data_IF_010489807595
#
_entry.id   IF_010489807595
#
_cell.length_a   1.000
_cell.length_b   1.000
_cell.length_c   1.000
_cell.angle_alpha   90.00
_cell.angle_beta   90.00
_cell.angle_gamma   90.00
#
_symmetry.space_group_name_H-M   'P 1'
#
loop_
_entity.id
_entity.type
_entity.pdbx_description
1 polymer ?
#
# COMPACT_ATOMS: atom_id res chain seq x y z
N UNK A 1 50.53 -3.07 -2.39
CA UNK A 1 50.60 -2.34 -0.56
C UNK A 1 49.83 -0.75 -1.26
N UNK A 2 49.56 -0.99 -3.07
CA UNK A 2 49.49 0.09 -3.96
C UNK A 2 48.21 0.33 -3.60
N UNK A 3 47.25 -0.93 -4.52
CA UNK A 3 45.87 -1.04 -4.37
C UNK A 3 45.25 -0.70 -3.22
N UNK A 4 45.71 -1.02 -2.14
CA UNK A 4 45.40 -0.55 -0.28
C UNK A 4 45.08 0.99 -0.10
N UNK A 5 46.09 1.52 -0.74
CA UNK A 5 46.33 3.00 0.09
C UNK A 5 45.37 3.93 -1.14
N UNK A 6 45.19 3.35 -2.32
CA UNK A 6 44.04 4.12 -3.47
C UNK A 6 42.78 3.48 -3.81
N UNK A 7 42.36 2.59 -2.75
CA UNK A 7 40.95 1.99 -3.05
C UNK A 7 39.97 3.05 -2.84
N UNK A 8 38.73 3.12 -4.04
CA UNK A 8 37.94 4.16 -3.17
C UNK A 8 37.14 4.03 -2.04
N UNK A 9 37.23 2.89 -1.29
CA UNK A 9 36.39 2.56 0.13
C UNK A 9 37.49 3.11 1.46
N UNK A 10 36.93 3.10 2.60
CA UNK A 10 37.39 3.26 3.58
C UNK A 10 38.41 1.94 4.32
N UNK A 11 39.70 1.70 4.25
CA UNK A 11 40.73 0.97 4.71
C UNK A 11 41.31 1.41 5.85
N UNK A 12 41.07 0.79 7.21
CA UNK A 12 42.10 1.95 8.48
C UNK A 12 42.76 -0.20 9.11
N UNK A 13 43.74 0.15 9.91
CA UNK A 13 44.10 -0.55 11.20
C UNK A 13 43.70 -0.24 12.67
N UNK A 14 43.30 -0.96 13.20
CA UNK A 14 43.07 -0.36 14.55
C UNK A 14 43.31 -1.27 15.54
N UNK A 15 43.92 -1.17 16.80
CA UNK A 15 44.84 -1.76 17.98
C UNK A 15 43.10 -2.50 18.82
N UNK A 16 43.24 -3.48 19.92
CA UNK A 16 42.44 -3.67 20.62
C UNK A 16 41.55 -2.17 21.17
N UNK A 17 42.42 -1.58 21.42
CA UNK A 17 42.14 0.15 22.33
C UNK A 17 41.17 0.98 20.79
N UNK A 18 40.82 0.52 20.08
CA UNK A 18 40.14 1.43 19.05
C UNK A 18 40.73 2.05 18.09
N UNK A 19 42.14 2.72 18.81
CA UNK A 19 43.02 3.30 18.33
C UNK A 19 43.15 3.00 16.50
N UNK A 20 43.40 3.89 16.14
CA UNK A 20 43.43 3.96 14.55
C UNK A 20 45.39 4.34 14.53
N UNK A 21 45.44 3.26 13.37
CA UNK A 21 47.55 3.19 13.42
C UNK A 21 47.42 3.42 12.06
N UNK A 22 46.83 2.93 11.25
CA UNK A 22 47.17 3.00 9.99
C UNK A 22 45.60 3.27 9.11
N UNK A 23 45.36 3.87 8.08
CA UNK A 23 44.26 4.26 7.31
C UNK A 23 45.01 4.90 5.99
N UNK A 24 44.41 4.75 4.98
CA UNK A 24 44.42 4.88 3.66
C UNK A 24 43.75 6.12 3.49
N UNK A 25 44.27 6.70 1.83
CA UNK A 25 43.27 7.94 1.69
C UNK A 25 42.34 8.17 1.71
N UNK A 26 41.40 7.42 1.35
CA UNK A 26 39.95 7.76 1.23
C UNK A 26 39.75 8.05 3.00
N UNK A 27 39.91 7.09 3.58
CA UNK A 27 39.35 7.11 5.49
C UNK A 27 40.25 9.10 5.97
N UNK A 28 41.06 9.19 5.19
CA UNK A 28 42.12 10.42 5.64
C UNK A 28 40.88 11.64 5.36
N UNK A 29 40.87 11.65 3.76
CA UNK A 29 40.31 12.31 3.22
C UNK A 29 38.33 12.84 3.71
N UNK A 30 38.11 11.39 4.58
CA UNK A 30 36.45 11.34 5.24
C UNK A 30 37.07 12.21 6.57
N UNK A 31 38.01 11.38 6.94
CA UNK A 31 38.37 11.96 8.59
C UNK A 31 38.15 13.91 8.53
N UNK A 32 38.25 14.88 7.32
CA UNK A 32 38.59 15.81 7.00
C UNK A 32 37.46 16.79 6.92
N UNK A 33 35.89 15.81 6.14
CA UNK A 33 34.84 15.46 6.03
C UNK A 33 34.03 15.82 7.37
N UNK A 34 34.37 15.29 8.38
CA UNK A 34 33.89 14.70 10.04
C UNK A 34 34.49 15.91 10.98
N UNK A 35 35.85 16.09 10.76
CA UNK A 35 36.27 17.02 11.82
C UNK A 35 35.97 18.34 11.71
N UNK A 36 36.27 19.19 12.42
CA UNK A 36 36.33 20.48 12.48
C UNK A 36 37.67 21.05 11.87
N UNK A 37 37.22 21.92 11.31
CA UNK A 37 38.50 22.94 10.42
C UNK A 37 39.93 22.81 11.81
N UNK A 38 39.57 23.22 13.23
CA UNK A 38 40.42 23.54 13.97
C UNK A 38 41.34 22.13 15.05
N UNK A 39 40.38 21.02 14.14
CA UNK A 39 41.31 19.79 14.88
C UNK A 39 42.40 19.09 13.84
N UNK A 40 43.56 19.20 14.52
CA UNK A 40 44.46 19.18 13.90
C UNK A 40 44.69 17.18 13.66
N UNK A 41 44.70 16.92 12.34
CA UNK A 41 44.81 15.59 12.56
C UNK A 41 46.04 15.30 13.01
N UNK A 42 46.16 14.12 14.24
CA UNK A 42 47.30 13.40 14.91
C UNK A 42 47.38 12.09 15.18
N UNK A 43 48.44 11.30 14.97
CA UNK A 43 48.59 10.27 15.40
C UNK A 43 48.47 9.97 16.74
N UNK A 44 47.74 8.78 17.11
CA UNK A 44 46.92 7.97 16.76
C UNK A 44 45.66 8.60 15.83
N UNK A 45 44.97 8.05 14.78
CA UNK A 45 43.71 8.70 14.29
C UNK A 45 42.96 8.95 14.77
N UNK A 46 41.58 9.82 15.04
CA UNK A 46 40.79 9.25 15.69
C UNK A 46 39.90 8.27 14.80
N UNK A 47 38.73 7.01 15.61
CA UNK A 47 37.74 6.45 14.86
C UNK A 47 36.40 7.28 14.58
N UNK A 48 36.48 7.64 13.11
CA UNK A 48 35.21 7.76 12.95
C UNK A 48 33.70 6.78 13.12
N UNK A 49 34.06 5.68 13.40
CA UNK A 49 33.10 4.53 13.38
C UNK A 49 33.02 3.80 15.25
N UNK A 50 32.79 5.01 16.04
CA UNK A 50 32.49 4.76 17.50
C UNK A 50 32.27 3.22 17.67
N UNK A 51 32.87 2.54 18.10
CA UNK A 51 33.14 1.01 19.09
C UNK A 51 32.32 1.22 20.25
N UNK A 52 30.48 1.54 20.20
CA UNK A 52 29.74 1.29 21.68
C UNK A 52 30.54 -0.05 22.27
N UNK A 53 30.70 0.87 23.08
CA UNK A 53 31.25 -0.45 24.73
C UNK A 53 31.04 -1.89 24.72
N UNK A 54 32.29 -2.25 24.09
CA UNK A 54 32.54 -3.28 24.30
C UNK A 54 32.53 -4.72 23.92
N UNK A 55 31.15 -4.57 22.92
CA UNK A 55 30.66 -5.47 22.07
C UNK A 55 31.10 -5.28 20.36
N UNK A 56 31.16 -6.67 19.99
CA UNK A 56 31.63 -7.03 18.01
C UNK A 56 30.50 -5.74 17.45
N UNK A 57 30.73 -5.01 16.88
CA UNK A 57 29.67 -4.19 16.02
C UNK A 57 28.35 -4.81 15.77
N UNK A 58 27.75 -4.53 16.62
CA UNK A 58 26.27 -4.95 16.58
C UNK A 58 25.67 -4.88 14.91
N UNK A 59 25.87 -3.49 14.30
CA UNK A 59 25.44 -3.42 13.01
C UNK A 59 26.29 -3.29 11.87
N UNK A 60 26.52 -3.87 10.99
CA UNK A 60 27.28 -4.00 9.66
C UNK A 60 27.01 -2.67 9.27
N UNK A 61 25.88 -1.56 9.54
CA UNK A 61 25.82 -0.62 8.37
C UNK A 61 25.80 0.40 9.64
N UNK A 62 26.53 1.14 9.66
CA UNK A 62 26.77 2.81 10.14
C UNK A 62 26.49 3.98 9.68
N UNK A 63 25.72 5.02 10.14
CA UNK A 63 25.74 6.70 9.78
C UNK A 63 27.22 7.35 10.03
N UNK A 64 27.93 8.01 9.28
CA UNK A 64 28.87 9.03 10.01
C UNK A 64 28.57 10.14 9.70
N UNK A 65 28.32 10.83 10.68
CA UNK A 65 27.53 12.85 10.73
C UNK A 65 28.76 13.28 9.77
N UNK A 66 28.56 14.46 8.35
CA UNK A 66 29.53 14.93 8.49
C UNK A 66 29.22 16.46 9.25
N UNK A 67 30.40 17.29 8.28
CA UNK A 67 30.21 18.77 9.18
C UNK A 67 29.01 19.57 8.81
N UNK A 68 29.20 19.24 7.82
CA UNK A 68 27.78 20.22 7.07
C UNK A 68 26.38 19.58 7.73
N UNK A 69 26.33 18.60 8.78
CA UNK A 69 25.21 18.29 9.06
C UNK A 69 24.33 17.14 8.14
N UNK A 70 25.22 16.44 7.02
CA UNK A 70 24.65 15.18 6.33
C UNK A 70 25.18 14.40 7.05
N UNK A 71 24.48 13.06 6.67
CA UNK A 71 24.92 11.31 6.92
C UNK A 71 25.60 10.92 5.46
N UNK A 72 26.33 10.37 5.87
CA UNK A 72 26.93 8.85 5.00
C UNK A 72 26.83 8.00 5.47
N UNK A 73 26.39 6.80 4.25
CA UNK A 73 26.23 5.47 5.34
C UNK A 73 26.85 4.33 4.55
N UNK A 74 27.96 3.92 5.50
CA UNK A 74 28.47 2.77 5.03
C UNK A 74 28.28 1.09 5.57
N UNK A 75 28.89 0.31 5.27
CA UNK A 75 29.02 -1.05 5.31
C UNK A 75 30.32 -1.73 5.80
N UNK A 76 30.07 -2.15 7.05
CA UNK A 76 31.44 -2.47 7.45
C UNK A 76 32.14 -3.74 7.91
N UNK A 77 32.99 -4.29 7.37
CA UNK A 77 33.77 -5.38 7.44
C UNK A 77 35.07 -4.90 8.39
N UNK A 78 35.28 -5.80 9.18
CA UNK A 78 36.19 -6.25 10.31
C UNK A 78 36.93 -7.74 10.07
N UNK A 79 38.09 -7.63 10.07
CA UNK A 79 38.81 -9.05 9.69
C UNK A 79 40.01 -8.98 10.76
N UNK A 80 39.94 -9.76 12.11
CA UNK A 80 40.76 -10.02 13.20
C UNK A 80 42.18 -9.96 12.52
N UNK A 81 43.14 -9.56 13.27
CA UNK A 81 44.53 -9.97 12.93
C UNK A 81 45.41 -10.82 13.98
N UNK A 82 44.73 -10.83 15.01
CA UNK A 82 45.33 -11.29 16.32
C UNK A 82 45.85 -10.06 17.32
N UNK A 83 46.86 -9.10 16.55
CA UNK A 83 47.67 -7.71 16.68
C UNK A 83 46.60 -7.00 16.95
N UNK A 84 44.99 -6.42 16.69
CA UNK A 84 44.30 -5.72 16.27
C UNK A 84 43.50 -5.84 15.01
N UNK A 85 42.60 -5.10 14.40
CA UNK A 85 41.50 -5.42 13.73
C UNK A 85 42.22 -4.76 12.33
N UNK A 86 41.42 -5.20 11.05
CA UNK A 86 42.02 -4.62 9.52
C UNK A 86 40.31 -4.00 9.04
N UNK A 87 39.83 -3.07 9.46
CA UNK A 87 38.63 -3.02 9.16
C UNK A 87 38.15 -2.08 7.52
N UNK A 88 37.43 -2.35 6.91
CA UNK A 88 36.38 -1.81 6.14
C UNK A 88 35.04 -1.15 6.31
N UNK A 89 35.15 0.18 5.42
CA UNK A 89 33.80 0.90 4.95
C UNK A 89 33.32 0.90 3.56
N UNK A 90 32.53 0.22 3.19
CA UNK A 90 31.91 0.71 1.53
C UNK A 90 31.24 1.75 1.90
N UNK A 91 30.72 2.61 0.89
CA UNK A 91 30.02 3.24 0.78
C UNK A 91 28.45 2.53 0.41
N UNK A 92 27.55 3.28 1.61
CA UNK A 92 26.31 2.42 0.95
C UNK A 92 25.26 3.32 1.02
N UNK A 93 25.01 4.62 1.05
CA UNK A 93 23.65 5.60 0.39
C UNK A 93 23.29 5.43 -0.63
N UNK A 94 23.70 4.28 -1.68
CA UNK A 94 22.86 4.15 -2.45
C UNK A 94 21.69 2.98 -2.11
N UNK A 95 22.24 2.08 -1.80
CA UNK A 95 21.47 0.75 -0.74
C UNK A 95 20.50 1.41 0.36
N UNK A 96 20.86 2.60 1.04
CA UNK A 96 19.96 3.21 2.16
C UNK A 96 18.84 4.09 1.48
N UNK A 97 19.13 4.12 0.37
CA UNK A 97 18.60 5.40 -0.56
C UNK A 97 17.44 4.40 -1.01
N UNK A 98 17.89 3.38 -1.78
CA UNK A 98 17.04 2.60 -2.26
C UNK A 98 15.97 1.71 -1.24
N UNK A 99 16.95 1.50 0.30
CA UNK A 99 15.47 0.66 1.27
C UNK A 99 14.92 1.73 1.30
N UNK A 100 14.86 2.89 1.57
CA UNK A 100 14.02 3.91 1.99
C UNK A 100 13.16 4.16 1.74
N UNK A 101 13.41 4.07 -0.22
CA UNK A 101 12.31 4.75 -1.03
C UNK A 101 11.66 3.98 -1.42
N UNK A 102 11.80 2.66 -1.07
CA UNK A 102 10.97 1.56 -1.06
C UNK A 102 9.92 1.00 -0.56
N UNK A 103 10.42 1.78 1.28
CA UNK A 103 9.63 1.49 2.05
C UNK A 103 8.58 2.74 2.44
N UNK A 104 8.83 3.76 1.80
CA UNK A 104 8.31 4.93 1.92
C UNK A 104 7.10 4.75 0.74
N UNK A 105 7.75 4.18 -0.45
CA UNK A 105 6.53 3.49 -1.63
C UNK A 105 5.26 2.65 -1.09
N UNK A 106 6.29 1.95 -0.12
CA UNK A 106 4.69 0.93 0.31
C UNK A 106 4.22 1.71 1.72
N UNK A 107 4.82 2.19 2.15
CA UNK A 107 4.03 2.89 3.21
C UNK A 107 2.68 3.63 2.96
N UNK A 108 3.26 4.49 1.42
CA UNK A 108 2.04 5.60 0.89
C UNK A 108 1.27 4.73 0.18
N UNK A 109 1.90 3.73 -0.27
CA UNK A 109 0.75 2.51 -1.04
C UNK A 109 -0.50 2.20 -0.24
N UNK A 110 0.26 1.36 1.26
CA UNK A 110 -0.68 1.34 2.58
C UNK A 110 -1.42 1.73 2.53
N UNK A 111 -1.24 2.85 2.98
CA UNK A 111 -2.09 4.54 3.63
C UNK A 111 -2.84 4.88 2.13
N UNK A 112 -2.80 4.76 1.11
CA UNK A 112 -3.73 4.99 0.05
C UNK A 112 -5.01 3.46 0.04
N UNK A 113 -4.31 2.89 0.14
CA UNK A 113 -4.99 1.38 0.12
C UNK A 113 -6.46 1.57 1.27
N UNK A 114 -5.95 2.13 2.49
CA UNK A 114 -6.36 1.79 3.21
C UNK A 114 -7.88 2.79 3.03
N UNK A 115 -7.32 4.19 3.12
CA UNK A 115 -8.27 5.67 2.78
C UNK A 115 -9.58 4.99 1.09
N UNK A 116 -9.44 4.20 0.94
CA UNK A 116 -9.98 3.86 -0.36
C UNK A 116 -11.29 3.54 -0.19
N UNK A 117 -12.57 4.33 0.08
CA UNK A 117 -13.64 4.04 0.49
C UNK A 117 -14.33 3.26 0.32
N UNK A 118 -14.10 1.88 -1.14
CA UNK A 118 -14.32 0.80 -1.67
C UNK A 118 -13.92 -0.33 -1.01
N UNK A 119 -14.61 -1.60 -0.39
CA UNK A 119 -14.17 -2.71 0.10
C UNK A 119 -13.06 -3.37 -0.56
N UNK A 120 -11.78 -3.04 -0.38
CA UNK A 120 -10.93 -4.15 -1.63
C UNK A 120 -10.94 -5.60 -0.95
N UNK A 121 -11.15 -6.81 -1.68
CA UNK A 121 -10.27 -8.18 -1.34
C UNK A 121 -9.56 -8.66 -2.26
N UNK A 122 -8.46 -8.91 -2.28
CA UNK A 122 -7.19 -9.58 -3.12
C UNK A 122 -7.20 -11.14 -2.71
N UNK A 123 -7.61 -12.30 -3.70
CA UNK A 123 -7.38 -13.16 -3.63
C UNK A 123 -6.35 -13.77 -4.91
N UNK A 124 -6.01 -15.12 -3.84
CA UNK A 124 -4.79 -16.05 -4.78
C UNK A 124 -5.56 -16.53 -6.32
N UNK A 125 -4.48 -17.30 -6.95
CA UNK A 125 -4.96 -18.59 -7.69
C UNK A 125 -6.16 -19.48 -7.55
N UNK A 126 -5.65 -20.03 -6.07
CA UNK A 126 -6.66 -20.81 -5.33
C UNK A 126 -7.83 -20.22 -4.78
N UNK A 127 -8.10 -19.18 -4.92
CA UNK A 127 -8.93 -18.46 -4.37
C UNK A 127 -9.26 -17.90 -2.97
N UNK A 128 -7.50 -18.20 -2.41
CA UNK A 128 -7.63 -17.56 -1.08
C UNK A 128 -7.32 -16.01 -0.84
N UNK A 129 -8.01 -15.51 0.13
CA UNK A 129 -7.73 -13.87 0.48
C UNK A 129 -6.35 -13.93 1.00
N UNK A 130 -5.76 -13.01 0.25
CA UNK A 130 -4.12 -12.47 0.76
C UNK A 130 -4.36 -11.38 0.91
N UNK A 131 -4.75 -10.36 0.64
CA UNK A 131 -4.70 -8.62 0.98
C UNK A 131 -6.65 -7.90 1.15
N UNK A 132 -6.85 -7.74 1.93
CA UNK A 132 -8.28 -6.92 1.89
C UNK A 132 -7.67 -5.19 3.45
N UNK A 133 -8.64 -4.70 2.46
CA UNK A 133 -8.50 -3.07 3.29
C UNK A 133 -9.61 -2.73 4.06
N UNK A 134 -9.77 -1.91 5.25
CA UNK A 134 -10.48 -1.61 6.28
C UNK A 134 -11.83 -1.36 6.15
N UNK A 135 -11.93 -0.97 4.35
CA UNK A 135 -13.75 -0.47 4.10
C UNK A 135 -14.59 -2.04 3.49
N UNK A 136 -13.58 -2.85 3.34
CA UNK A 136 -14.27 -4.32 3.48
C UNK A 136 -14.89 -4.45 4.63
N UNK A 137 -13.82 -4.27 5.71
CA UNK A 137 -14.69 -4.84 7.03
C UNK A 137 -15.65 -4.40 7.47
N UNK A 138 -15.66 -2.51 7.12
CA UNK A 138 -16.96 -1.52 7.34
C UNK A 138 -18.08 -2.33 6.83
N UNK A 139 -17.92 -2.21 5.97
CA UNK A 139 -19.18 -2.62 4.48
C UNK A 139 -19.56 -3.64 5.06
N UNK A 140 -18.88 -5.23 5.77
CA UNK A 140 -18.94 -6.04 4.98
C UNK A 140 -19.37 -7.08 6.86
N UNK A 141 -18.86 -5.81 7.89
CA UNK A 141 -19.27 -6.12 9.16
C UNK A 141 -17.86 -7.83 9.54
N UNK A 142 -17.59 -8.32 8.70
CA UNK A 142 -16.33 -9.54 8.81
C UNK A 142 -15.44 -9.13 9.63
N UNK A 143 -15.16 -9.89 11.12
CA UNK A 143 -14.08 -9.98 12.01
C UNK A 143 -12.58 -9.76 11.37
N UNK A 144 -11.56 -9.01 11.63
CA UNK A 144 -10.42 -8.79 10.90
C UNK A 144 -9.56 -10.61 11.08
N UNK A 145 -9.92 -10.70 12.52
CA UNK A 145 -9.73 -12.29 12.32
C UNK A 145 -10.56 -13.48 11.74
N UNK A 146 -11.03 -13.28 11.05
CA UNK A 146 -11.60 -14.56 10.48
C UNK A 146 -10.98 -13.64 8.75
N UNK A 147 -10.74 -12.38 8.12
CA UNK A 147 -10.02 -12.42 7.07
C UNK A 147 -9.09 -12.84 7.18
N UNK A 148 -8.09 -12.41 8.18
CA UNK A 148 -6.48 -12.85 8.37
C UNK A 148 -6.34 -13.99 8.31
N UNK A 149 -7.36 -15.29 8.79
CA UNK A 149 -7.34 -16.68 8.44
C UNK A 149 -7.32 -16.92 7.19
N UNK A 150 -7.35 -16.03 6.41
CA UNK A 150 -7.55 -16.32 4.46
C UNK A 150 -8.27 -17.13 4.13
N UNK A 151 -9.71 -16.71 4.45
CA UNK A 151 -10.70 -17.17 3.46
C UNK A 151 -10.87 -17.63 2.40
N UNK A 152 -11.45 -18.78 1.81
CA UNK A 152 -11.69 -18.53 0.44
C UNK A 152 -12.73 -17.84 0.15
N UNK A 153 -13.08 -17.24 -0.88
CA UNK A 153 -14.25 -16.28 -1.52
C UNK A 153 -15.41 -17.14 -1.29
N UNK A 154 -15.66 -18.32 -1.25
CA UNK A 154 -16.72 -18.92 -1.39
C UNK A 154 -16.99 -19.00 0.72
N UNK A 155 -15.85 -19.13 1.42
CA UNK A 155 -15.82 -19.36 2.37
C UNK A 155 -16.13 -17.46 3.35
N UNK A 156 -15.65 -16.39 2.53
CA UNK A 156 -15.99 -14.94 3.29
C UNK A 156 -17.79 -14.72 2.57
N UNK A 157 -17.90 -15.72 1.22
CA UNK A 157 -19.60 -15.06 1.21
C UNK A 157 -20.36 -16.10 2.29
N UNK A 158 -19.91 -17.10 2.30
CA UNK A 158 -20.64 -18.00 3.32
C UNK A 158 -20.85 -17.49 5.16
N UNK A 159 -19.96 -16.69 5.51
CA UNK A 159 -19.36 -15.73 6.42
C UNK A 159 -20.23 -14.63 6.18
N UNK A 160 -20.09 -13.70 5.31
CA UNK A 160 -21.50 -13.05 4.94
C UNK A 160 -22.76 -13.24 5.13
N UNK A 161 -23.35 -13.92 4.30
CA UNK A 161 -24.61 -14.64 4.26
C UNK A 161 -25.10 -15.03 5.82
N UNK A 162 -24.20 -15.82 6.90
CA UNK A 162 -24.73 -16.39 8.03
C UNK A 162 -25.04 -15.18 9.18
N UNK A 163 -24.52 -13.59 8.61
CA UNK A 163 -24.74 -12.60 9.12
C UNK A 163 -25.96 -11.42 8.71
N UNK A 164 -26.19 -12.21 7.36
CA UNK A 164 -27.65 -11.20 6.85
C UNK A 164 -27.12 -10.62 5.49
N UNK A 165 -25.35 -10.67 5.62
CA UNK A 165 -24.94 -9.42 4.94
C UNK A 165 -25.07 -9.79 3.00
N UNK A 166 -25.79 -10.45 2.58
CA UNK A 166 -26.02 -11.02 1.17
C UNK A 166 -27.12 -10.66 1.19
N UNK A 167 -27.41 -10.37 0.14
CA UNK A 167 -28.87 -9.99 -1.01
C UNK A 167 -29.31 -11.59 -0.26
N UNK A 168 -30.87 -11.39 0.10
CA UNK A 168 -31.95 -12.69 -0.53
C UNK A 168 -32.02 -12.93 -2.20
N UNK A 169 -31.53 -13.64 -2.86
CA UNK A 169 -31.42 -13.61 -4.51
C UNK A 169 -33.09 -14.94 -4.32
N UNK A 170 -34.20 -14.51 -4.99
CA UNK A 170 -35.02 -15.18 -5.23
C UNK A 170 -34.56 -17.25 -5.86
N UNK A 171 -33.74 -17.12 -6.05
CA UNK A 171 -32.61 -18.50 -6.18
C UNK A 171 -31.55 -18.13 -5.93
N UNK A 172 -30.65 -19.12 -4.52
CA UNK A 172 -30.23 -18.43 -4.50
C UNK A 172 -29.01 -19.81 -4.81
N UNK A 173 -29.38 -20.82 -5.74
CA UNK A 173 -28.70 -21.77 -6.29
C UNK A 173 -27.80 -21.21 -7.41
N UNK A 174 -29.07 -20.06 -8.34
CA UNK A 174 -28.57 -19.58 -9.76
C UNK A 174 -27.43 -18.62 -9.33
N UNK A 175 -27.50 -17.96 -8.52
CA UNK A 175 -27.17 -16.66 -8.07
C UNK A 175 -25.44 -17.23 -7.25
N UNK A 176 -25.20 -18.72 -6.78
CA UNK A 176 -24.25 -19.25 -6.27
C UNK A 176 -23.44 -19.93 -7.50
N UNK A 177 -23.79 -20.07 -8.27
CA UNK A 177 -23.16 -20.80 -9.73
C UNK A 177 -22.87 -19.54 -10.25
N UNK A 178 -23.45 -18.27 -10.53
CA UNK A 178 -23.20 -17.03 -10.88
C UNK A 178 -21.61 -16.67 -10.65
N UNK A 179 -21.61 -16.58 -8.81
CA UNK A 179 -20.71 -16.33 -7.98
C UNK A 179 -19.50 -17.53 -8.70
N UNK A 180 -19.79 -18.72 -8.96
CA UNK A 180 -18.60 -19.76 -8.90
C UNK A 180 -18.16 -19.43 -10.24
N UNK A 181 -18.71 -18.67 -11.09
CA UNK A 181 -18.32 -18.05 -12.20
C UNK A 181 -16.60 -17.63 -12.35
N UNK A 182 -16.90 -16.68 -10.97
CA UNK A 182 -15.41 -16.13 -10.81
C UNK A 182 -14.19 -17.23 -9.76
N UNK A 183 -14.96 -18.54 -9.59
CA UNK A 183 -13.78 -19.03 -9.35
C UNK A 183 -13.37 -19.78 -9.89
N UNK A 184 -13.44 -19.84 -11.45
CA UNK A 184 -13.06 -20.53 -12.40
C UNK A 184 -11.33 -19.58 -12.92
N UNK A 185 -10.22 -19.66 -12.48
CA UNK A 185 -8.92 -19.15 -12.67
C UNK A 185 -9.21 -18.98 -13.93
N UNK A 186 -9.54 -19.76 -14.83
CA UNK A 186 -9.70 -19.74 -15.98
C UNK A 186 -10.50 -18.43 -17.17
N UNK A 187 -11.69 -17.94 -15.61
CA UNK A 187 -12.48 -16.78 -16.60
C UNK A 187 -11.92 -15.44 -16.94
N UNK A 188 -12.21 -15.15 -18.36
CA UNK A 188 -11.76 -13.68 -18.39
C UNK A 188 -13.00 -12.56 -18.52
N UNK A 189 -14.04 -13.17 -17.79
CA UNK A 189 -15.14 -12.19 -17.49
C UNK A 189 -15.26 -11.42 -16.32
N UNK A 190 -15.37 -9.97 -16.64
CA UNK A 190 -15.81 -9.73 -15.35
C UNK A 190 -17.02 -9.49 -14.60
N UNK A 191 -17.08 -9.92 -13.44
CA UNK A 191 -18.33 -10.16 -12.54
C UNK A 191 -18.79 -8.74 -12.06
N UNK A 192 -20.04 -7.86 -12.44
CA UNK A 192 -20.77 -6.94 -11.87
C UNK A 192 -22.01 -7.16 -11.66
N UNK A 193 -22.40 -6.58 -10.46
CA UNK A 193 -23.53 -7.33 -10.28
C UNK A 193 -24.08 -6.02 -8.98
N UNK A 194 -25.31 -5.79 -8.40
CA UNK A 194 -25.80 -4.72 -7.95
C UNK A 194 -26.53 -5.90 -6.53
N UNK A 195 -25.75 -5.69 -5.43
CA UNK A 195 -26.48 -6.41 -4.05
C UNK A 195 -27.26 -5.15 -3.01
N UNK A 196 -28.71 -5.54 -2.93
CA UNK A 196 -29.71 -5.15 -2.84
C UNK A 196 -29.89 -5.83 -1.12
N UNK A 197 -29.04 -5.18 0.39
CA UNK A 197 -29.37 -5.73 1.19
C UNK A 197 -30.28 -5.66 1.83
N UNK A 198 -30.75 -6.66 2.90
CA UNK A 198 -31.80 -6.46 3.31
C UNK A 198 -31.84 -5.01 4.70
N UNK A 199 -30.68 -4.58 4.96
CA UNK A 199 -30.96 -3.42 5.62
C UNK A 199 -31.41 -2.03 4.97
N UNK A 200 -31.74 -2.05 3.48
CA UNK A 200 -31.86 -1.24 2.81
C UNK A 200 -30.58 -0.25 1.86
N UNK A 201 -29.74 -0.87 2.10
CA UNK A 201 -28.29 -0.70 1.49
C UNK A 201 -28.07 -1.01 0.21
N UNK A 202 -27.38 -0.38 -1.14
CA UNK A 202 -27.37 -0.90 -2.29
C UNK A 202 -25.59 -1.10 -2.24
N UNK A 203 -25.04 -2.31 -2.64
CA UNK A 203 -23.58 -2.43 -2.97
C UNK A 203 -23.44 -2.86 -4.44
N UNK A 204 -22.47 -1.81 -4.87
CA UNK A 204 -22.10 -1.75 -6.18
C UNK A 204 -21.06 -3.88 -5.95
N UNK A 205 -20.91 -4.41 -6.30
CA UNK A 205 -19.45 -5.15 -6.16
C UNK A 205 -19.48 -5.82 -7.86
N UNK A 206 -18.02 -5.70 -8.05
CA UNK A 206 -16.97 -5.85 -9.56
C UNK A 206 -15.81 -7.01 -8.75
N UNK A 207 -16.14 -8.36 -9.93
CA UNK A 207 -14.82 -8.99 -9.42
C UNK A 207 -14.11 -8.86 -10.77
N UNK A 208 -12.63 -8.90 -10.29
CA UNK A 208 -12.32 -8.62 -11.77
C UNK A 208 -10.72 -9.42 -12.08
N UNK A 209 -11.13 -10.75 -12.64
CA UNK A 209 -9.75 -11.65 -12.56
C UNK A 209 -8.16 -10.76 -13.12
N UNK A 210 -7.30 -10.98 -12.74
CA UNK A 210 -6.00 -10.51 -13.08
C UNK A 210 -5.11 -11.36 -13.97
N UNK A 211 -4.60 -10.92 -14.66
CA UNK A 211 -3.56 -11.74 -15.75
C UNK A 211 -2.45 -12.88 -14.78
N UNK A 212 -2.58 -12.80 -13.59
CA UNK A 212 -1.48 -13.47 -13.03
C UNK A 212 -2.50 -14.31 -12.22
N UNK A 213 -3.55 -15.01 -12.49
CA UNK A 213 -4.35 -15.68 -12.18
C UNK A 213 -5.21 -15.45 -10.58
N UNK A 214 -5.20 -14.09 -9.89
CA UNK A 214 -5.34 -13.57 -9.09
C UNK A 214 -7.33 -12.97 -9.68
N UNK A 215 -7.66 -12.89 -8.38
CA UNK A 215 -9.07 -12.27 -8.10
C UNK A 215 -8.99 -10.37 -7.33
N UNK A 216 -9.39 -10.13 -7.93
CA UNK A 216 -9.91 -8.41 -6.87
C UNK A 216 -11.25 -8.59 -6.90
N UNK A 217 -11.86 -8.29 -5.77
CA UNK A 217 -12.94 -8.27 -5.30
C UNK A 217 -13.25 -6.88 -4.58
N UNK A 218 -14.31 -6.32 -5.05
CA UNK A 218 -14.63 -4.18 -5.28
C UNK A 218 -16.19 -4.37 -4.46
N UNK A 219 -16.02 -3.71 -3.53
CA UNK A 219 -17.54 -3.84 -2.98
C UNK A 219 -17.69 -2.13 -2.82
N UNK A 220 -18.54 -1.57 -3.37
CA UNK A 220 -18.96 -0.22 -3.43
C UNK A 220 -19.91 0.24 -2.91
N UNK A 221 -20.12 0.88 -1.67
CA UNK A 221 -22.03 1.41 -1.23
C UNK A 221 -22.36 2.34 -2.14
N UNK A 222 -22.93 2.07 -2.78
CA UNK A 222 -24.15 3.05 -3.73
C UNK A 222 -25.30 3.67 -3.28
N UNK A 223 -25.69 3.17 -2.02
CA UNK A 223 -26.96 3.65 -1.19
C UNK A 223 -27.02 5.06 -1.56
N UNK A 224 -26.51 5.61 -1.37
CA UNK A 224 -26.61 6.95 -1.06
C UNK A 224 -26.90 7.73 -2.80
N UNK A 225 -26.29 7.44 -3.77
CA UNK A 225 -26.33 7.77 -5.18
C UNK A 225 -27.82 6.90 -6.07
N UNK A 226 -28.19 5.68 -5.15
CA UNK A 226 -29.68 5.26 -5.99
C UNK A 226 -30.40 5.75 -5.02
N UNK A 227 -30.43 6.25 -3.85
CA UNK A 227 -31.34 7.28 -3.16
C UNK A 227 -31.70 8.47 -3.77
N UNK A 228 -30.59 9.31 -4.31
CA UNK A 228 -30.74 10.43 -5.00
C UNK A 228 -31.52 10.60 -6.44
N UNK A 229 -31.12 8.84 -6.94
CA UNK A 229 -31.80 8.92 -8.32
C UNK A 229 -33.18 8.74 -8.50
N UNK A 230 -33.52 7.60 -7.38
CA UNK A 230 -35.01 7.03 -6.83
C UNK A 230 -35.93 8.11 -6.69
N UNK A 231 -35.25 9.40 -5.67
CA UNK A 231 -35.96 10.88 -5.53
C UNK A 231 -36.07 11.37 -6.79
N UNK A 232 -35.03 11.87 -7.22
CA UNK A 232 -35.59 12.72 -8.59
C UNK A 232 -36.36 12.35 -9.49
N UNK A 233 -36.31 10.56 -9.53
CA UNK A 233 -37.53 9.74 -10.16
C UNK A 233 -38.86 10.04 -10.19
N UNK A 234 -38.93 9.99 -8.89
CA UNK A 234 -40.25 10.16 -7.54
C UNK A 234 -40.80 11.94 -8.16
N UNK A 235 -39.37 12.82 -7.96
CA UNK A 235 -40.15 14.10 -8.10
C UNK A 235 -40.38 14.65 -9.77
N UNK A 236 -39.86 13.59 -10.72
CA UNK A 236 -40.43 13.57 -12.10
C UNK A 236 -41.45 13.01 -12.17
N UNK A 237 -41.60 12.11 -11.78
CA UNK A 237 -42.92 11.39 -11.68
C UNK A 237 -44.40 12.18 -11.30
N UNK A 238 -44.35 12.94 -9.84
CA UNK A 238 -44.94 13.51 -9.41
C UNK A 238 -44.97 14.60 -10.33
N UNK A 239 -44.16 15.13 -10.34
CA UNK A 239 -44.23 16.60 -11.78
C UNK A 239 -45.33 16.42 -12.93
N UNK A 240 -45.16 15.59 -13.38
CA UNK A 240 -45.93 14.80 -14.68
C UNK A 240 -47.33 14.41 -14.41
N UNK A 241 -47.44 13.55 -13.05
CA UNK A 241 -48.77 13.61 -12.63
C UNK A 241 -50.17 14.60 -12.29
N UNK A 242 -48.86 15.98 -11.78
CA UNK A 242 -49.66 16.94 -11.45
C UNK A 242 -50.20 17.84 -12.63
N UNK A 243 -48.94 17.44 -13.67
CA UNK A 243 -49.91 18.34 -14.70
C UNK A 243 -51.10 17.48 -15.39
N UNK A 244 -50.63 16.56 -15.27
CA UNK A 244 -51.82 15.29 -16.23
C UNK A 244 -52.89 15.82 -15.54
N UNK A 245 -53.15 16.37 -14.63
CA UNK A 245 -54.99 16.45 -13.38
C UNK A 245 -54.92 17.86 -13.97
N UNK A 246 -54.41 18.48 -15.22
CA UNK A 246 -55.03 20.04 -15.49
C UNK A 246 -55.60 19.35 -16.91
N UNK A 247 -56.95 19.59 -17.40
CA UNK A 247 -58.10 19.35 -18.11
C UNK A 247 -57.43 20.52 -19.06
N UNK A 248 -56.82 21.50 -19.21
CA UNK A 248 -55.96 22.40 -20.60
C UNK A 248 -54.63 21.49 -20.74
N UNK A 249 -54.49 21.98 -22.28
CA UNK A 249 -53.24 21.52 -23.33
C UNK A 249 -51.77 22.30 -22.65
N UNK A 250 -51.17 21.32 -21.86
CA UNK A 250 -49.49 21.85 -21.61
C UNK A 250 -48.58 21.40 -22.10
N UNK A 251 -47.77 22.34 -22.49
CA UNK A 251 -46.42 21.82 -23.37
C UNK A 251 -44.99 22.73 -23.43
N UNK A 252 -44.19 22.66 -22.29
CA UNK A 252 -43.69 22.79 -22.26
C UNK A 252 -42.30 22.49 -22.74
N UNK A 253 -41.44 23.88 -23.40
CA UNK A 253 -40.21 23.67 -24.28
C UNK A 253 -38.59 24.33 -23.20
N UNK A 254 -37.90 23.24 -24.00
CA UNK A 254 -36.75 24.04 -23.58
C UNK A 254 -36.02 25.03 -24.36
N UNK A 255 -35.10 25.55 -23.06
CA UNK A 255 -34.37 26.95 -24.42
C UNK A 255 -34.36 26.50 -25.66
N UNK A 256 -33.63 25.27 -25.58
CA UNK A 256 -33.49 24.92 -27.33
C UNK A 256 -34.61 24.65 -28.50
N UNK A 257 -35.55 24.86 -27.74
CA UNK A 257 -36.92 24.98 -28.62
C UNK A 257 -37.48 23.77 -28.72
N UNK A 258 -37.09 22.24 -28.20
CA UNK A 258 -37.15 21.39 -27.84
C UNK A 258 -38.60 20.91 -26.29
N UNK A 259 -39.70 20.49 -27.42
CA UNK A 259 -40.91 19.93 -26.35
C UNK A 259 -39.91 19.40 -25.13
N UNK A 260 -39.70 19.68 -24.23
CA UNK A 260 -39.38 18.90 -22.92
C UNK A 260 -40.16 17.93 -22.09
N UNK A 261 -41.87 18.55 -21.84
CA UNK A 261 -42.53 17.93 -20.94
C UNK A 261 -44.15 18.22 -22.05
N UNK A 262 -45.29 17.26 -21.84
CA UNK A 262 -46.76 17.54 -22.15
C UNK A 262 -47.42 17.36 -21.07
N UNK A 263 -49.23 16.99 -20.94
CA UNK A 263 -50.07 16.70 -20.22
C UNK A 263 -50.70 15.53 -21.24
N UNK A 264 -51.34 14.89 -20.77
CA UNK A 264 -52.00 13.69 -21.48
C UNK A 264 -53.71 14.18 -22.23
N UNK A 265 -53.77 16.23 -21.96
CA UNK A 265 -55.29 16.38 -22.61
C UNK A 265 -55.18 17.14 -24.07
#
# INVERSE_FOLDING_TARGET
>A
RDVMLHAPWLCWRERPGGEVTWANAAYLLKLEDVLSEQTAIRWPLPNIFPVENGDARKSPRQAVQRRDGGRDWFDLTTIDLGTGRLCFALPADGAVRAETMLHDFMQNLTRAFSHVPVGLAIFDRQRRLTMFNPALTDLTGLPVEMLSSRPTLMGMLDAMRDRNLLPEPRDYRAWRRHLAGMEDATATGMYEDEWNMPGGQTYHVVGRPQPDGSLVLMIDDISTEMTRVQRYRADLDLGQAVIDTVDDAIAVFAPSGQLAMSNAA
#
